data_IF_856096526831
#
_entry.id   IF_856096526831
#
_cell.length_a   1.000
_cell.length_b   1.000
_cell.length_c   1.000
_cell.angle_alpha   90.00
_cell.angle_beta   90.00
_cell.angle_gamma   90.00
#
_symmetry.space_group_name_H-M   'P 1'
#
loop_
_entity.id
_entity.type
_entity.pdbx_description
1 polymer ?
#
# COMPACT_ATOMS: atom_id res chain seq x y z
N UNK A 1 -3.58 45.84 12.49
CA UNK A 1 -4.32 45.19 11.86
C UNK A 1 -4.72 44.08 10.57
N UNK A 2 -3.29 44.75 9.32
CA UNK A 2 -3.25 44.13 8.69
C UNK A 2 -2.09 43.10 8.54
N UNK A 3 -1.42 42.48 9.30
CA UNK A 3 -0.33 41.34 9.54
C UNK A 3 -1.22 40.44 10.04
N UNK A 4 -2.49 40.02 11.01
CA UNK A 4 -2.79 39.39 11.62
C UNK A 4 -4.09 38.27 10.55
N UNK A 5 -4.59 39.84 9.26
CA UNK A 5 -5.40 39.10 8.21
C UNK A 5 -4.82 38.74 6.97
N UNK A 6 -3.42 39.07 7.06
CA UNK A 6 -2.60 38.47 6.01
C UNK A 6 -1.90 37.34 6.46
N UNK A 7 -2.22 36.90 7.69
CA UNK A 7 -1.61 35.59 8.32
C UNK A 7 -2.46 34.48 8.54
N UNK A 8 -3.83 34.80 8.54
CA UNK A 8 -4.79 33.54 8.88
C UNK A 8 -4.94 33.85 7.08
N UNK A 9 -5.11 34.46 6.19
CA UNK A 9 -5.53 34.51 5.14
C UNK A 9 -4.04 33.21 4.34
N UNK A 10 -3.18 33.74 4.51
CA UNK A 10 -2.23 32.55 4.53
C UNK A 10 -1.82 31.57 4.56
N UNK A 11 -2.63 31.05 6.09
CA UNK A 11 -2.96 30.36 6.65
C UNK A 11 -3.71 29.11 6.21
N UNK A 12 -5.15 29.83 5.80
CA UNK A 12 -6.44 29.17 5.35
C UNK A 12 -6.31 28.71 3.86
N UNK A 13 -4.98 29.37 3.13
CA UNK A 13 -4.70 29.27 1.63
C UNK A 13 -3.83 27.76 1.71
N UNK A 14 -3.03 28.02 2.51
CA UNK A 14 -1.99 26.54 2.83
C UNK A 14 -2.66 25.42 3.25
N UNK A 15 -4.30 25.28 3.96
CA UNK A 15 -4.21 24.48 4.47
C UNK A 15 -5.52 23.53 3.80
N UNK A 16 -5.97 24.38 2.36
CA UNK A 16 -6.75 24.40 1.48
C UNK A 16 -5.44 23.72 0.31
N UNK A 17 -4.10 24.17 0.09
CA UNK A 17 -3.56 22.77 -0.83
C UNK A 17 -2.98 22.15 -0.52
N UNK A 18 -3.03 21.88 1.14
CA UNK A 18 -2.39 20.33 1.52
C UNK A 18 -3.40 19.67 1.31
N UNK A 19 -5.48 19.76 1.88
CA UNK A 19 -6.46 18.96 1.27
C UNK A 19 -6.64 18.79 -0.20
N UNK A 20 -6.06 19.60 -1.44
CA UNK A 20 -5.69 19.35 -2.63
C UNK A 20 -4.88 17.88 -3.19
N UNK A 21 -4.05 18.53 -2.26
CA UNK A 21 -2.52 17.83 -2.62
C UNK A 21 -3.02 16.13 -2.20
N UNK A 22 -3.69 15.60 -1.06
CA UNK A 22 -4.41 14.64 -0.41
C UNK A 22 -5.04 14.18 -1.15
N UNK A 23 -6.17 14.73 -2.04
CA UNK A 23 -7.68 14.42 -3.00
C UNK A 23 -6.57 13.79 -3.86
N UNK A 24 -5.41 14.43 -4.84
CA UNK A 24 -4.85 14.01 -5.56
C UNK A 24 -4.11 13.03 -5.48
N UNK A 25 -3.12 12.56 -4.29
CA UNK A 25 -3.07 11.35 -3.72
C UNK A 25 -4.01 10.27 -3.68
N UNK A 26 -4.90 10.60 -3.32
CA UNK A 26 -5.93 9.36 -2.76
C UNK A 26 -6.66 8.69 -4.68
N UNK A 27 -6.81 9.75 -5.46
CA UNK A 27 -7.15 9.54 -6.71
C UNK A 27 -5.94 9.14 -7.49
N UNK A 28 -4.91 9.47 -7.32
CA UNK A 28 -3.49 8.35 -8.14
C UNK A 28 -3.65 6.96 -7.94
N UNK A 29 -3.76 6.77 -6.60
CA UNK A 29 -3.76 5.44 -5.96
C UNK A 29 -5.11 4.81 -6.49
N UNK A 30 -6.31 5.34 -6.04
CA UNK A 30 -7.36 4.94 -6.03
C UNK A 30 -7.63 3.95 -7.31
N UNK A 31 -6.74 4.52 -8.63
CA UNK A 31 -6.87 3.73 -10.19
C UNK A 31 -6.30 2.47 -10.14
N UNK A 32 -5.07 2.12 -8.90
CA UNK A 32 -4.22 1.46 -8.70
C UNK A 32 -5.18 -0.04 -7.96
N UNK A 33 -5.88 0.64 -6.74
CA UNK A 33 -6.72 0.10 -5.86
C UNK A 33 -8.07 -1.05 -6.11
N UNK A 34 -8.31 -0.37 -7.48
CA UNK A 34 -9.54 -0.57 -8.22
C UNK A 34 -9.22 -2.22 -8.90
N UNK A 35 -7.77 -2.37 -9.55
CA UNK A 35 -7.29 -3.38 -9.96
C UNK A 35 -7.47 -4.84 -9.01
N UNK A 36 -6.75 -4.19 -7.56
CA UNK A 36 -6.61 -5.15 -6.82
C UNK A 36 -7.42 -6.65 -6.75
N UNK A 37 -9.09 -6.46 -6.80
CA UNK A 37 -10.22 -7.95 -6.54
C UNK A 37 -10.09 -7.67 -7.68
N UNK A 38 -9.77 -7.28 -8.89
CA UNK A 38 -10.34 -7.90 -10.13
C UNK A 38 -9.10 -8.54 -10.56
N UNK A 39 -7.73 -8.72 -9.96
CA UNK A 39 -6.34 -8.89 -10.78
C UNK A 39 -6.08 -10.25 -11.15
N UNK A 40 -6.36 -11.16 -10.21
CA UNK A 40 -6.51 -12.41 -10.28
C UNK A 40 -7.48 -12.93 -11.10
N UNK A 41 -8.69 -13.10 -11.31
CA UNK A 41 -9.90 -13.67 -12.46
C UNK A 41 -9.67 -13.05 -13.77
N UNK A 42 -8.80 -11.57 -13.50
CA UNK A 42 -8.21 -10.96 -14.87
C UNK A 42 -7.01 -11.53 -15.32
N UNK A 43 -6.44 -12.26 -14.92
CA UNK A 43 -4.85 -12.83 -15.19
C UNK A 43 -5.90 -13.86 -15.86
N UNK A 44 -6.32 -14.76 -15.60
CA UNK A 44 -6.68 -16.58 -15.81
C UNK A 44 -7.53 -16.22 -16.95
N UNK A 45 -8.74 -14.78 -17.13
CA UNK A 45 -9.13 -14.92 -18.19
C UNK A 45 -8.62 -14.46 -19.76
N UNK A 46 -7.31 -14.09 -19.34
CA UNK A 46 -6.37 -13.96 -19.84
C UNK A 46 -4.81 -14.39 -20.89
N UNK A 47 -5.54 -15.43 -19.49
CA UNK A 47 -4.22 -16.95 -19.53
C UNK A 47 -2.85 -16.61 -19.07
N UNK A 48 -2.73 -15.53 -18.17
CA UNK A 48 -1.74 -15.71 -17.31
C UNK A 48 -1.78 -16.23 -15.99
N UNK A 49 -0.45 -17.38 -15.80
CA UNK A 49 -0.62 -17.92 -14.51
C UNK A 49 -0.03 -17.13 -13.79
N UNK A 50 -0.40 -17.73 -12.19
CA UNK A 50 -0.34 -16.93 -10.93
C UNK A 50 0.81 -16.03 -10.64
N UNK A 51 1.80 -16.71 -11.00
CA UNK A 51 3.62 -16.03 -10.90
C UNK A 51 3.80 -14.89 -11.64
N UNK A 52 2.89 -14.91 -12.88
CA UNK A 52 2.91 -13.76 -13.31
C UNK A 52 2.54 -12.45 -13.23
N UNK A 53 1.30 -12.67 -12.48
CA UNK A 53 0.38 -11.60 -11.40
C UNK A 53 1.77 -11.28 -10.58
N UNK A 54 2.20 -12.13 -9.79
CA UNK A 54 3.48 -11.65 -9.08
C UNK A 54 4.41 -11.01 -9.53
N UNK A 55 4.95 -11.25 -10.64
CA UNK A 55 6.08 -10.78 -11.29
C UNK A 55 5.64 -8.99 -11.58
N UNK A 56 4.66 -9.05 -11.81
CA UNK A 56 3.91 -7.95 -12.26
C UNK A 56 3.65 -7.11 -11.15
N UNK A 57 3.62 -7.12 -10.12
CA UNK A 57 3.42 -6.65 -8.80
C UNK A 57 5.23 -5.90 -8.37
N UNK A 58 5.63 -6.78 -8.48
CA UNK A 58 7.18 -7.12 -7.89
C UNK A 58 7.92 -6.10 -8.44
N UNK A 59 7.61 -6.17 -9.75
CA UNK A 59 8.23 -5.19 -11.05
C UNK A 59 7.64 -3.77 -10.63
N UNK A 60 6.54 -3.84 -10.39
CA UNK A 60 6.09 -2.24 -9.77
C UNK A 60 6.58 -1.64 -8.89
N UNK A 61 6.59 -2.58 -7.69
CA UNK A 61 7.20 -2.38 -6.85
C UNK A 61 9.10 -1.87 -6.37
N UNK A 62 9.44 -3.12 -7.48
CA UNK A 62 11.06 -2.76 -7.82
C UNK A 62 11.50 -1.46 -8.39
N UNK A 63 10.63 -1.05 -9.08
CA UNK A 63 10.79 0.29 -9.78
C UNK A 63 10.72 1.54 -9.25
N UNK A 64 9.17 1.54 -8.25
CA UNK A 64 8.65 2.22 -7.29
C UNK A 64 10.28 2.48 -6.85
N UNK A 65 10.35 1.46 -5.85
CA UNK A 65 11.44 1.41 -4.43
C UNK A 65 12.94 2.00 -5.33
N UNK A 66 13.41 1.99 -6.46
CA UNK A 66 14.45 2.40 -7.24
C UNK A 66 14.69 4.14 -7.70
N UNK A 67 13.11 4.36 -8.13
CA UNK A 67 13.18 5.68 -8.53
C UNK A 67 12.51 6.95 -7.62
N UNK A 68 12.01 6.22 -6.42
CA UNK A 68 11.24 7.30 -5.37
C UNK A 68 12.20 8.18 -5.13
N UNK A 69 13.47 7.45 -4.94
CA UNK A 69 14.22 8.76 -3.78
C UNK A 69 14.33 10.25 -5.19
N UNK A 70 15.31 9.34 -7.00
CA UNK A 70 15.53 10.31 -8.01
C UNK A 70 14.02 10.91 -8.11
N UNK A 71 12.94 10.88 -7.98
CA UNK A 71 11.70 11.58 -7.95
C UNK A 71 11.74 12.73 -6.78
N UNK A 72 11.76 12.51 -5.90
CA UNK A 72 12.07 12.88 -4.25
C UNK A 72 12.73 13.91 -4.73
N UNK A 73 14.29 14.15 -4.97
CA UNK A 73 15.00 14.83 -5.33
C UNK A 73 14.90 16.13 -6.46
N UNK A 74 14.08 15.49 -7.57
CA UNK A 74 13.63 16.25 -8.54
C UNK A 74 12.64 17.41 -8.18
N UNK A 75 11.96 16.42 -7.33
CA UNK A 75 10.33 17.38 -6.74
C UNK A 75 11.03 19.11 -6.40
N UNK A 76 12.02 18.93 -5.65
CA UNK A 76 12.78 19.71 -4.82
C UNK A 76 13.14 21.03 -5.87
N UNK A 77 13.55 20.35 -7.03
CA UNK A 77 14.52 21.36 -8.19
C UNK A 77 13.42 21.75 -8.99
N UNK A 78 12.52 20.99 -9.46
CA UNK A 78 11.67 21.71 -10.37
C UNK A 78 10.02 22.06 -10.05
N UNK A 79 9.97 21.71 -8.91
CA UNK A 79 8.95 21.80 -8.21
C UNK A 79 7.79 21.05 -8.15
N UNK A 80 6.55 20.51 -7.29
CA UNK A 80 6.10 19.30 -7.00
C UNK A 80 5.14 19.07 -7.84
N UNK A 81 4.71 20.35 -8.42
CA UNK A 81 3.32 20.25 -9.16
C UNK A 81 3.93 19.80 -10.65
N UNK A 82 4.78 19.87 -11.50
CA UNK A 82 5.24 19.69 -12.48
C UNK A 82 5.55 18.26 -12.40
N UNK A 83 6.70 17.51 -11.64
CA UNK A 83 6.48 16.08 -11.22
C UNK A 83 5.14 15.32 -11.27
N UNK A 84 4.22 16.13 -10.38
CA UNK A 84 2.75 15.40 -10.38
C UNK A 84 2.29 15.05 -11.72
N UNK A 85 2.32 16.46 -12.52
CA UNK A 85 2.05 16.46 -13.57
C UNK A 85 2.11 15.02 -14.70
N UNK A 86 3.49 15.42 -14.35
CA UNK A 86 4.31 14.01 -15.28
C UNK A 86 4.16 13.01 -15.37
N UNK A 87 3.50 12.53 -13.55
CA UNK A 87 3.49 11.31 -12.88
C UNK A 87 1.91 10.40 -13.85
N UNK A 88 0.76 11.62 -13.35
CA UNK A 88 -0.40 11.58 -13.63
C UNK A 88 -0.50 11.24 -15.24
N UNK A 89 0.18 12.13 -16.32
CA UNK A 89 0.16 11.51 -17.66
C UNK A 89 0.91 10.30 -18.02
N UNK A 90 1.67 9.58 -17.70
CA UNK A 90 2.51 8.75 -17.59
C UNK A 90 1.63 7.75 -16.73
N UNK A 91 1.05 7.90 -15.41
CA UNK A 91 0.15 6.61 -14.89
C UNK A 91 -0.80 6.63 -15.68
N UNK A 92 -1.71 7.84 -16.93
CA UNK A 92 -2.51 7.32 -17.50
C UNK A 92 -2.38 6.42 -18.94
N UNK A 93 -1.33 7.12 -19.45
CA UNK A 93 -0.42 6.06 -20.26
C UNK A 93 -0.11 4.77 -20.37
N UNK A 94 0.02 4.04 -19.02
CA UNK A 94 0.75 2.99 -18.30
C UNK A 94 -0.82 1.97 -18.29
N UNK A 95 -1.78 2.73 -17.71
CA UNK A 95 -2.53 2.41 -17.06
C UNK A 95 -3.78 1.81 -18.70
N UNK A 96 -3.64 2.96 -19.07
CA UNK A 96 -4.12 3.01 -20.70
C UNK A 96 -3.96 1.66 -21.33
N UNK A 97 -2.68 1.78 -21.73
CA UNK A 97 -1.64 0.39 -22.40
C UNK A 97 -2.08 -1.01 -21.71
N UNK A 98 -2.09 -0.97 -20.50
CA UNK A 98 -2.05 -1.56 -19.83
C UNK A 98 -3.39 -2.66 -20.27
N UNK A 99 -4.66 -1.85 -19.97
CA UNK A 99 -5.60 -2.17 -20.43
C UNK A 99 -6.56 -2.80 -21.58
N UNK A 100 -5.47 -2.10 -22.53
CA UNK A 100 -4.85 -1.91 -24.17
C UNK A 100 -4.41 -3.57 -24.54
N UNK A 101 -3.57 -4.06 -23.39
CA UNK A 101 -3.10 -5.16 -23.44
C UNK A 101 -3.87 -6.44 -22.91
N UNK A 102 -4.72 -6.21 -21.61
CA UNK A 102 -5.61 -7.00 -21.31
C UNK A 102 -6.60 -7.54 -22.29
N UNK A 103 -7.05 -6.33 -23.17
CA UNK A 103 -8.17 -6.45 -23.87
C UNK A 103 -7.48 -7.52 -25.23
N UNK A 104 -6.53 -7.20 -25.71
CA UNK A 104 -5.53 -7.77 -27.07
C UNK A 104 -5.76 -9.11 -26.03
N UNK A 105 -5.49 -9.69 -25.26
CA UNK A 105 -5.20 -10.98 -24.35
C UNK A 105 -6.11 -11.66 -24.43
N UNK A 106 -7.38 -10.88 -23.61
CA UNK A 106 -9.02 -11.71 -23.75
C UNK A 106 -9.47 -11.67 -24.82
N UNK A 107 -9.15 -11.25 -26.30
CA UNK A 107 -9.63 -11.41 -27.73
C UNK A 107 -8.24 -12.26 -28.08
N UNK A 108 -7.82 -12.88 -27.56
CA UNK A 108 -6.52 -13.94 -27.99
C UNK A 108 -6.03 -13.33 -28.90
N UNK A 109 -5.81 -12.21 -29.62
CA UNK A 109 -4.88 -11.32 -30.41
C UNK A 109 -3.42 -11.23 -30.09
N UNK A 110 -2.65 -11.53 -28.76
CA UNK A 110 -1.32 -11.52 -28.14
C UNK A 110 -1.55 -12.89 -27.09
N UNK A 111 -0.83 -13.67 -27.15
CA UNK A 111 -0.84 -14.65 -26.28
C UNK A 111 0.98 -14.56 -26.08
N UNK A 112 0.65 -15.76 -24.88
CA UNK A 112 2.52 -16.31 -24.27
C UNK A 112 3.20 -15.07 -24.01
N UNK A 113 4.62 -15.15 -24.11
CA UNK A 113 5.79 -14.30 -24.13
C UNK A 113 4.93 -13.06 -24.23
N UNK A 114 4.73 -12.40 -25.37
CA UNK A 114 4.31 -11.30 -25.72
C UNK A 114 3.16 -10.55 -24.71
N UNK A 115 1.97 -11.10 -24.28
CA UNK A 115 0.93 -10.93 -23.38
C UNK A 115 1.51 -10.72 -21.98
N UNK A 116 2.64 -11.50 -21.35
CA UNK A 116 3.70 -11.49 -20.18
C UNK A 116 4.18 -10.27 -20.30
N UNK A 117 5.14 -10.00 -21.32
CA UNK A 117 5.67 -9.12 -21.51
C UNK A 117 5.41 -7.33 -21.72
N UNK A 118 3.91 -7.33 -22.14
CA UNK A 118 3.11 -6.50 -22.48
C UNK A 118 2.44 -5.91 -21.07
N UNK A 119 1.96 -6.84 -20.62
CA UNK A 119 1.92 -6.94 -18.93
C UNK A 119 3.03 -6.26 -17.84
N UNK A 120 3.79 -6.59 -17.79
CA UNK A 120 4.80 -6.45 -17.15
C UNK A 120 5.42 -5.01 -17.45
N UNK A 121 5.60 -4.94 -18.91
CA UNK A 121 6.56 -3.57 -19.52
C UNK A 121 5.24 -1.90 -19.17
N UNK A 122 3.71 -2.31 -19.09
CA UNK A 122 2.96 -1.07 -18.97
C UNK A 122 2.70 -1.45 -17.72
N UNK A 123 1.85 -2.53 -16.77
CA UNK A 123 1.68 -2.55 -15.42
C UNK A 123 3.01 -2.45 -14.33
N UNK A 124 3.82 -3.09 -15.12
CA UNK A 124 4.97 -3.28 -13.80
C UNK A 124 5.99 -1.64 -13.85
N UNK A 125 6.70 -1.88 -15.19
CA UNK A 125 7.32 -0.96 -15.30
C UNK A 125 6.84 0.53 -15.46
N UNK A 126 5.95 0.82 -16.47
CA UNK A 126 5.95 1.73 -16.90
C UNK A 126 5.17 2.72 -15.71
N UNK A 127 3.68 1.94 -15.05
CA UNK A 127 3.10 2.52 -13.91
C UNK A 127 3.93 2.20 -13.00
N UNK A 128 5.05 1.46 -12.44
CA UNK A 128 5.62 1.89 -11.34
C UNK A 128 6.64 2.98 -11.76
N UNK A 129 7.20 3.24 -12.45
CA UNK A 129 7.86 4.96 -12.73
C UNK A 129 6.88 5.94 -12.44
N UNK A 130 5.55 5.65 -12.83
CA UNK A 130 4.51 7.19 -12.93
C UNK A 130 4.21 6.97 -10.83
N UNK A 131 3.95 6.28 -10.56
CA UNK A 131 3.54 6.31 -8.91
C UNK A 131 4.59 6.24 -8.28
N UNK A 132 5.82 6.21 -8.22
CA UNK A 132 7.14 6.30 -7.96
C UNK A 132 7.53 7.76 -7.55
N UNK A 133 7.06 8.69 -8.34
CA UNK A 133 6.69 10.10 -8.04
C UNK A 133 6.02 10.85 -6.99
N UNK A 134 4.82 10.00 -7.55
CA UNK A 134 3.85 10.58 -6.46
C UNK A 134 3.74 10.68 -4.74
N UNK A 135 4.37 9.90 -4.18
CA UNK A 135 4.38 9.85 -3.05
C UNK A 135 5.23 10.89 -2.41
N UNK A 136 6.75 10.66 -2.89
CA UNK A 136 7.64 11.59 -2.78
C UNK A 136 7.70 13.07 -3.01
N UNK A 137 6.91 13.32 -4.34
CA UNK A 137 6.58 14.97 -4.48
C UNK A 137 5.85 15.29 -3.18
N UNK A 138 4.81 14.61 -2.74
CA UNK A 138 3.31 14.84 -2.11
C UNK A 138 4.15 15.04 -0.97
N UNK A 139 4.71 14.53 0.02
CA UNK A 139 5.51 14.16 0.97
C UNK A 139 6.66 15.67 0.81
N UNK A 140 7.54 15.68 0.26
CA UNK A 140 8.42 16.63 0.04
C UNK A 140 7.93 17.79 0.04
N UNK A 141 6.85 18.47 -0.68
CA UNK A 141 5.62 19.78 -0.54
C UNK A 141 5.66 19.74 0.58
N UNK A 142 4.55 18.69 1.30
CA UNK A 142 4.20 18.94 2.85
C UNK A 142 4.47 19.27 3.87
N UNK A 143 5.53 18.41 4.11
CA UNK A 143 6.67 18.40 4.99
C UNK A 143 7.38 20.01 4.42
N UNK A 144 7.75 20.50 3.60
CA UNK A 144 8.49 21.57 3.40
C UNK A 144 7.79 23.34 3.90
N UNK A 145 6.18 22.81 3.89
CA UNK A 145 5.12 23.83 4.52
C UNK A 145 4.97 23.69 6.17
N UNK A 146 5.29 22.77 6.62
CA UNK A 146 5.00 22.79 8.16
C UNK A 146 6.32 22.95 8.83
N UNK A 147 5.89 24.10 9.84
CA UNK A 147 6.81 24.77 10.87
C UNK A 147 7.24 24.10 11.51
N UNK A 148 6.10 23.48 12.58
CA UNK A 148 6.47 22.25 13.55
C UNK A 148 6.98 20.55 13.21
N UNK A 149 7.28 20.09 14.14
CA UNK A 149 7.46 18.08 13.85
C UNK A 149 5.94 18.29 14.07
N UNK A 150 5.16 18.70 14.94
CA UNK A 150 3.53 18.33 15.23
C UNK A 150 2.81 17.77 13.54
N UNK A 151 3.31 18.79 13.01
CA UNK A 151 2.26 19.03 11.33
C UNK A 151 3.50 18.59 10.71
N UNK A 152 4.40 18.06 10.66
CA UNK A 152 5.09 16.97 9.87
C UNK A 152 4.70 15.87 9.79
N UNK A 153 4.43 15.55 11.06
CA UNK A 153 3.73 14.24 11.97
C UNK A 153 2.40 14.00 10.97
N UNK A 154 1.37 14.68 11.59
CA UNK A 154 0.05 14.94 11.13
C UNK A 154 0.28 15.11 9.41
N UNK A 155 0.90 15.75 8.14
CA UNK A 155 1.42 15.50 6.95
C UNK A 155 1.69 14.27 6.54
N UNK A 156 2.38 13.72 6.98
CA UNK A 156 3.17 12.26 6.48
C UNK A 156 2.05 11.22 7.05
N UNK A 157 1.02 11.62 8.13
CA UNK A 157 -0.17 10.91 8.56
C UNK A 157 -1.27 10.68 7.44
N UNK A 158 -1.66 12.32 6.94
CA UNK A 158 -2.90 12.15 6.34
C UNK A 158 -2.05 11.59 4.68
N UNK A 159 -1.03 11.74 4.26
CA UNK A 159 -0.94 10.45 3.67
C UNK A 159 -1.13 9.66 3.42
N UNK A 160 -0.78 9.09 4.45
CA UNK A 160 -1.12 7.10 4.72
C UNK A 160 -2.41 7.06 4.89
N UNK A 161 -3.63 7.69 5.84
CA UNK A 161 -4.82 7.93 5.42
C UNK A 161 -5.47 7.96 3.98
N UNK A 162 -5.11 8.81 3.40
CA UNK A 162 -5.50 8.78 1.85
C UNK A 162 -4.85 7.69 1.04
N UNK A 163 -3.83 7.01 1.23
CA UNK A 163 -3.31 6.07 0.54
C UNK A 163 -4.71 4.41 1.10
N UNK A 164 -4.60 4.65 2.52
CA UNK A 164 -5.77 3.38 3.47
C UNK A 164 -7.18 3.58 2.64
N UNK A 165 -7.67 4.66 2.22
CA UNK A 165 -9.08 5.51 2.31
C UNK A 165 -8.74 4.95 0.46
N UNK A 166 -8.47 5.30 -0.11
CA UNK A 166 -8.20 4.65 -2.14
C UNK A 166 -7.99 3.41 -2.02
N UNK A 167 -7.48 2.75 -0.60
CA UNK A 167 -7.47 1.20 -0.92
C UNK A 167 -8.76 0.43 -0.73
N UNK A 168 -9.64 1.16 0.18
CA UNK A 168 -11.30 0.93 0.23
C UNK A 168 -12.38 1.25 -0.95
N UNK A 169 -11.69 2.65 -1.13
CA UNK A 169 -12.77 3.17 -2.17
C UNK A 169 -12.64 2.53 -3.98
N UNK A 170 -11.17 2.49 -4.04
CA UNK A 170 -10.70 1.57 -5.09
C UNK A 170 -11.19 0.05 -5.34
N UNK A 171 -11.12 -0.28 -4.32
CA UNK A 171 -11.49 -2.01 -3.95
C UNK A 171 -13.12 -1.80 -4.09
N UNK A 172 -14.10 -1.37 -3.65
CA UNK A 172 -15.38 -1.08 -3.54
C UNK A 172 -15.74 -0.72 -5.25
N UNK A 173 -15.07 0.26 -5.76
CA UNK A 173 -15.43 0.63 -7.00
C UNK A 173 -14.65 -0.46 -8.06
N UNK A 174 -14.01 -1.23 -7.80
CA UNK A 174 -13.21 -2.43 -8.83
C UNK A 174 -14.11 -3.61 -9.00
N UNK A 175 -14.42 -3.77 -7.54
CA UNK A 175 -15.54 -4.90 -7.38
C UNK A 175 -16.84 -4.27 -7.51
N UNK A 176 -17.48 -3.34 -7.54
CA UNK A 176 -18.97 -2.99 -8.32
C UNK A 176 -19.02 -2.69 -9.26
N UNK A 177 -17.92 -1.95 -9.94
CA UNK A 177 -17.59 -2.16 -11.79
C UNK A 177 -17.65 -3.70 -12.88
N UNK A 178 -17.03 -4.42 -11.92
CA UNK A 178 -16.65 -5.52 -12.81
C UNK A 178 -18.45 -6.61 -12.45
N UNK A 179 -19.11 -6.06 -11.25
CA UNK A 179 -20.66 -6.83 -11.25
C UNK A 179 -21.28 -6.12 -12.07
N UNK A 180 -20.59 -4.95 -12.56
CA UNK A 180 -22.07 -4.30 -13.74
C UNK A 180 -21.22 -4.78 -14.99
N UNK A 181 -20.71 -4.64 -15.30
CA UNK A 181 -20.01 -4.36 -16.92
C UNK A 181 -18.54 -5.34 -17.05
N UNK A 182 -18.69 -6.65 -16.07
CA UNK A 182 -17.73 -7.33 -16.50
C UNK A 182 -15.97 -7.09 -15.58
N UNK A 183 -15.05 -8.44 -15.84
CA UNK A 183 -13.52 -7.21 -15.83
C UNK A 183 -13.24 -5.83 -16.21
N UNK A 184 -13.46 -5.92 -17.58
CA UNK A 184 -13.36 -4.69 -18.82
C UNK A 184 -13.46 -3.50 -18.11
N UNK A 185 -14.48 -3.33 -17.23
CA UNK A 185 -15.55 -2.13 -17.01
C UNK A 185 -14.35 -1.55 -16.27
N UNK A 186 -14.06 -1.66 -14.90
CA UNK A 186 -12.99 -1.04 -13.55
C UNK A 186 -11.64 -0.72 -14.52
N UNK A 187 -11.14 -2.06 -15.57
CA UNK A 187 -9.71 -1.76 -16.26
C UNK A 187 -9.89 -0.69 -17.05
N UNK A 188 -11.01 -0.36 -18.09
CA UNK A 188 -10.99 0.69 -18.89
C UNK A 188 -11.31 2.23 -18.16
N UNK A 189 -11.84 1.85 -16.80
CA UNK A 189 -12.39 3.57 -16.46
C UNK A 189 -10.57 3.71 -15.24
N UNK A 190 -9.85 2.73 -14.91
CA UNK A 190 -9.17 3.21 -14.04
C UNK A 190 -7.86 4.19 -14.82
N UNK A 191 -7.09 4.08 -15.46
CA UNK A 191 -6.52 5.41 -16.29
C UNK A 191 -7.25 6.50 -16.17
N UNK A 192 -8.80 6.67 -16.57
CA UNK A 192 -9.49 8.53 -16.40
C UNK A 192 -8.93 8.70 -15.37
N UNK A 193 -8.72 8.06 -13.41
CA UNK A 193 -8.61 8.52 -12.71
C UNK A 193 -7.44 9.04 -12.66
N UNK A 194 -6.79 8.83 -13.42
CA UNK A 194 -5.25 9.70 -13.36
C UNK A 194 -5.46 10.64 -13.69
N UNK A 195 -6.13 11.03 -14.53
CA UNK A 195 -6.74 12.19 -15.50
C UNK A 195 -7.34 13.23 -14.84
N UNK A 196 -8.21 12.40 -13.90
CA UNK A 196 -9.30 13.29 -12.82
C UNK A 196 -8.11 13.83 -11.41
N UNK A 197 -7.54 13.60 -11.29
CA UNK A 197 -6.51 13.34 -10.40
C UNK A 197 -5.45 14.65 -11.33
N UNK A 198 -5.21 14.59 -12.45
CA UNK A 198 -4.33 15.70 -13.37
C UNK A 198 -5.32 17.14 -13.09
N UNK A 199 -6.35 17.12 -13.54
CA UNK A 199 -7.49 18.24 -13.84
C UNK A 199 -7.44 18.52 -12.63
N UNK A 200 -7.20 17.91 -10.96
CA UNK A 200 -7.45 18.75 -9.96
C UNK A 200 -6.53 19.09 -9.85
N UNK A 201 -5.32 18.52 -10.34
CA UNK A 201 -3.69 19.08 -9.78
C UNK A 201 -3.68 20.73 -10.16
N UNK A 202 -3.79 20.13 -11.93
CA UNK A 202 -4.04 21.47 -12.95
C UNK A 202 -4.98 22.44 -12.58
N UNK A 203 -5.91 22.49 -12.53
CA UNK A 203 -6.92 23.78 -11.65
C UNK A 203 -6.87 24.13 -10.39
N UNK A 204 -6.57 23.44 -9.40
CA UNK A 204 -6.82 24.00 -8.03
C UNK A 204 -5.28 23.69 -6.99
N UNK A 205 -4.79 23.24 -7.78
CA UNK A 205 -3.32 23.21 -6.95
C UNK A 205 -1.89 23.87 -7.36
N UNK A 206 -1.49 25.25 -6.52
CA UNK A 206 -1.11 26.18 -6.35
C UNK A 206 0.27 25.98 -5.45
N UNK A 207 1.19 25.47 -6.06
CA UNK A 207 2.38 25.39 -5.08
C UNK A 207 2.93 26.36 -4.28
N UNK A 208 3.27 27.07 -3.16
CA UNK A 208 3.81 28.11 -2.92
C UNK A 208 5.26 27.99 -3.13
N UNK A 209 5.96 29.34 -3.11
CA UNK A 209 7.85 29.21 -3.05
C UNK A 209 8.31 28.81 -1.89
N UNK A 210 7.73 28.71 -0.90
CA UNK A 210 8.84 29.03 0.15
C UNK A 210 9.07 27.97 0.46
N UNK A 211 9.45 26.76 -0.43
CA UNK A 211 9.70 25.31 0.18
C UNK A 211 11.41 25.18 0.95
N UNK A 212 11.32 25.37 2.01
CA UNK A 212 12.26 25.08 3.24
C UNK A 212 13.39 24.07 2.47
N UNK A 213 14.48 23.73 2.69
CA UNK A 213 15.09 22.75 2.42
C UNK A 213 15.13 21.79 3.42
N UNK A 214 14.86 20.15 3.35
CA UNK A 214 14.94 19.83 4.62
C UNK A 214 16.49 19.32 4.77
N UNK A 215 16.69 19.30 6.02
CA UNK A 215 18.20 18.61 6.26
C UNK A 215 18.16 17.04 5.91
N UNK A 216 19.56 16.78 5.83
CA UNK A 216 19.33 14.94 5.92
C UNK A 216 19.61 14.74 7.58
N UNK A 217 18.30 13.44 7.27
CA UNK A 217 18.23 12.99 8.76
C UNK A 217 19.54 12.23 8.81
N UNK A 218 19.91 11.97 10.02
CA UNK A 218 21.28 11.34 10.58
C UNK A 218 20.80 9.41 10.02
N UNK A 219 21.69 9.04 9.84
CA UNK A 219 21.86 7.75 9.58
C UNK A 219 21.93 6.82 10.57
N UNK A 220 20.77 6.14 10.48
CA UNK A 220 20.89 4.74 11.39
C UNK A 220 20.95 3.43 10.84
N UNK A 221 21.43 2.45 11.35
CA UNK A 221 22.23 1.37 10.61
C UNK A 221 20.93 0.47 10.97
N UNK A 222 20.57 -0.38 10.00
CA UNK A 222 19.98 -1.64 9.69
C UNK A 222 19.84 -2.31 11.22
N UNK A 223 20.98 -2.87 10.96
CA UNK A 223 21.55 -3.70 12.41
C UNK A 223 21.67 -3.42 13.68
N UNK A 224 21.35 -2.22 13.82
CA UNK A 224 21.28 -1.44 15.22
C UNK A 224 20.10 -2.64 16.15
N UNK A 225 20.71 -3.30 17.42
CA UNK A 225 20.13 -3.78 18.36
C UNK A 225 19.07 -3.24 18.99
N UNK A 226 18.54 -1.92 18.92
CA UNK A 226 17.46 -1.02 19.23
C UNK A 226 16.36 -1.54 17.91
N UNK A 227 16.69 -1.29 16.72
CA UNK A 227 15.86 -1.61 15.52
C UNK A 227 15.56 -2.79 15.16
N UNK A 228 16.18 -3.38 14.86
CA UNK A 228 16.77 -4.53 14.13
C UNK A 228 15.55 -5.72 14.08
N UNK A 229 15.22 -6.12 15.95
CA UNK A 229 14.11 -7.12 16.22
C UNK A 229 12.59 -6.21 15.79
N UNK A 230 12.22 -4.93 15.64
CA UNK A 230 11.22 -4.38 15.36
C UNK A 230 11.17 -4.42 13.69
N UNK A 231 12.29 -4.36 12.79
CA UNK A 231 12.20 -4.41 11.50
C UNK A 231 12.29 -5.68 11.10
N UNK A 232 12.96 -6.74 11.48
CA UNK A 232 12.38 -8.01 11.20
C UNK A 232 11.37 -8.71 11.15
N UNK A 233 10.56 -8.30 12.67
CA UNK A 233 8.85 -8.84 13.12
C UNK A 233 7.99 -7.53 11.77
N UNK A 234 8.88 -6.52 11.62
CA UNK A 234 7.93 -5.73 10.48
C UNK A 234 7.87 -6.52 8.95
N UNK A 235 9.50 -6.75 9.09
CA UNK A 235 9.40 -7.73 7.42
C UNK A 235 8.80 -9.08 7.42
N UNK A 236 8.03 -9.85 8.72
CA UNK A 236 7.61 -11.00 9.01
C UNK A 236 6.58 -10.64 8.72
N UNK A 237 5.67 -9.55 9.32
CA UNK A 237 4.30 -8.97 8.73
C UNK A 237 3.93 -8.80 7.65
N UNK A 238 4.54 -7.77 7.12
CA UNK A 238 4.26 -7.16 5.58
C UNK A 238 4.66 -7.93 4.50
N UNK A 239 5.70 -9.11 4.84
CA UNK A 239 5.90 -10.20 4.00
C UNK A 239 4.15 -11.30 4.30
N UNK A 240 3.50 -11.57 5.44
CA UNK A 240 2.77 -12.47 5.44
C UNK A 240 1.56 -11.60 4.54
N UNK A 241 1.10 -10.05 5.12
CA UNK A 241 0.62 -9.22 4.94
C UNK A 241 0.06 -8.96 3.42
N UNK A 242 1.13 -8.83 2.67
CA UNK A 242 1.06 -8.94 1.28
C UNK A 242 0.93 -9.89 0.70
N UNK A 243 1.86 -11.06 0.94
CA UNK A 243 1.34 -12.49 0.60
C UNK A 243 -0.16 -12.76 -0.10
N UNK A 244 -0.80 -12.52 1.34
CA UNK A 244 -2.22 -12.95 1.34
C UNK A 244 -3.44 -11.60 0.83
N UNK A 245 -2.69 -10.63 0.61
CA UNK A 245 -3.36 -9.85 -0.22
C UNK A 245 -3.11 -10.17 -1.55
N UNK A 246 -2.23 -10.85 -1.98
CA UNK A 246 -1.92 -10.85 -3.93
C UNK A 246 -2.91 -12.10 -4.19
N UNK A 247 -2.82 -13.09 -2.84
CA UNK A 247 -3.54 -14.68 -2.91
C UNK A 247 -4.81 -14.22 -2.77
N UNK A 248 -5.13 -13.49 -2.42
CA UNK A 248 -6.87 -13.53 -1.95
C UNK A 248 -7.73 -14.08 -3.30
N UNK A 249 -7.86 -13.00 -4.48
CA UNK A 249 -8.66 -13.47 -5.67
C UNK A 249 -8.53 -14.44 -6.08
N UNK A 250 -7.20 -15.29 -5.98
CA UNK A 250 -6.74 -16.72 -6.54
C UNK A 250 -7.90 -17.75 -5.27
N UNK A 251 -7.61 -17.58 -4.25
CA UNK A 251 -8.56 -18.03 -3.47
C UNK A 251 -10.00 -18.19 -3.17
N UNK A 252 -10.68 -17.11 -3.61
CA UNK A 252 -11.54 -16.91 -3.76
C UNK A 252 -12.36 -17.93 -4.75
N UNK A 253 -11.66 -18.11 -5.74
CA UNK A 253 -12.09 -18.20 -6.89
C UNK A 253 -11.93 -19.53 -7.12
N UNK A 254 -10.96 -20.15 -6.40
CA UNK A 254 -10.85 -21.92 -6.19
C UNK A 254 -11.97 -21.98 -5.70
N UNK A 255 -11.60 -21.53 -4.60
CA UNK A 255 -12.31 -22.56 -3.18
C UNK A 255 -13.74 -21.78 -3.30
N UNK A 256 -14.48 -21.03 -3.71
CA UNK A 256 -15.63 -20.79 -3.84
C UNK A 256 -16.06 -21.33 -5.38
N UNK A 257 -15.41 -22.00 -6.22
CA UNK A 257 -15.75 -22.40 -7.49
C UNK A 257 -16.40 -21.37 -8.20
N UNK A 258 -16.09 -19.91 -8.34
CA UNK A 258 -16.93 -18.33 -8.68
C UNK A 258 -16.28 -18.45 -10.21
N UNK A 259 -17.28 -17.66 -10.93
CA UNK A 259 -16.91 -16.87 -11.86
C UNK A 259 -16.23 -15.84 -11.72
N UNK A 260 -15.56 -15.17 -12.86
CA UNK A 260 -14.20 -14.00 -12.59
C UNK A 260 -14.98 -13.05 -12.31
N UNK A 261 -16.63 -12.61 -12.56
CA UNK A 261 -17.47 -11.26 -11.92
C UNK A 261 -17.57 -11.59 -10.38
N UNK A 262 -18.11 -12.55 -10.12
CA UNK A 262 -18.34 -12.69 -8.48
C UNK A 262 -17.17 -12.89 -7.53
N UNK A 263 -16.24 -13.24 -8.25
CA UNK A 263 -14.54 -13.61 -7.89
C UNK A 263 -14.55 -11.95 -7.68
N UNK A 264 -14.42 -11.28 -8.30
CA UNK A 264 -13.66 -9.84 -8.35
C UNK A 264 -15.18 -9.03 -7.04
N UNK A 265 -16.60 -9.44 -7.15
CA UNK A 265 -17.32 -8.87 -6.18
C UNK A 265 -16.62 -9.71 -4.64
N UNK A 266 -16.54 -10.81 -4.26
CA UNK A 266 -15.82 -11.62 -3.40
C UNK A 266 -14.69 -10.96 -2.64
N UNK A 267 -13.80 -10.93 -3.57
CA UNK A 267 -12.40 -10.41 -3.00
C UNK A 267 -12.70 -8.96 -2.85
N UNK A 268 -13.42 -8.32 -3.73
CA UNK A 268 -13.61 -6.93 -3.16
C UNK A 268 -14.15 -6.93 -1.57
N UNK A 269 -15.43 -7.50 -1.16
CA UNK A 269 -16.20 -7.56 0.05
C UNK A 269 -14.97 -8.17 0.94
N UNK A 270 -13.78 -9.00 0.87
CA UNK A 270 -13.18 -9.43 1.37
C UNK A 270 -12.44 -8.56 1.98
N UNK A 271 -11.80 -7.62 0.89
CA UNK A 271 -10.47 -6.90 1.57
C UNK A 271 -11.16 -5.27 2.02
N UNK A 272 -12.67 -5.07 1.65
CA UNK A 272 -13.42 -4.18 2.29
C UNK A 272 -13.45 -4.02 3.66
N UNK A 273 -13.87 -5.41 4.39
CA UNK A 273 -13.78 -6.19 5.52
C UNK A 273 -12.39 -5.79 6.31
N UNK A 274 -11.32 -6.64 5.86
CA UNK A 274 -9.93 -6.12 5.88
C UNK A 274 -9.79 -4.61 6.34
N UNK A 275 -10.00 -3.98 5.04
CA UNK A 275 -9.64 -2.21 5.48
C UNK A 275 -10.57 -1.80 6.23
N UNK A 276 -11.43 -2.05 6.53
CA UNK A 276 -12.57 -1.11 7.57
C UNK A 276 -11.95 -1.79 9.30
N UNK A 277 -11.95 -3.09 9.36
CA UNK A 277 -11.60 -3.38 10.53
C UNK A 277 -10.39 -2.91 11.21
N UNK A 278 -9.07 -3.15 9.74
CA UNK A 278 -7.79 -2.53 10.45
C UNK A 278 -8.29 -0.98 10.92
N UNK A 279 -9.01 0.22 9.70
CA UNK A 279 -8.98 1.35 10.20
C UNK A 279 -9.82 1.70 11.40
N UNK A 280 -10.82 0.62 12.00
CA UNK A 280 -11.57 0.90 13.01
C UNK A 280 -10.78 0.25 14.04
N UNK A 281 -10.17 -0.58 14.04
CA UNK A 281 -8.91 -0.86 15.09
C UNK A 281 -7.70 0.12 15.26
N UNK A 282 -7.50 0.94 14.63
CA UNK A 282 -6.14 2.09 14.80
C UNK A 282 -6.79 3.04 14.73
N UNK A 283 -7.72 3.68 14.48
CA UNK A 283 -8.59 4.47 14.61
C UNK A 283 -9.28 4.83 16.10
N UNK A 284 -9.85 3.88 16.33
CA UNK A 284 -10.93 4.01 17.65
C UNK A 284 -10.18 3.06 18.64
N UNK A 285 -9.73 1.99 18.26
CA UNK A 285 -9.91 0.84 19.46
C UNK A 285 -8.51 0.88 20.15
N UNK A 286 -7.41 1.64 19.36
CA UNK A 286 -6.10 1.58 19.75
C UNK A 286 -5.79 2.41 20.74
N UNK A 287 -6.65 3.74 20.53
CA UNK A 287 -6.26 5.21 21.30
C UNK A 287 -6.80 4.78 22.51
N UNK A 288 -7.34 3.91 22.71
CA UNK A 288 -8.22 4.03 24.24
C UNK A 288 -7.64 2.85 24.46
N UNK A 289 -7.03 1.95 23.93
CA UNK A 289 -6.43 0.75 25.08
C UNK A 289 -4.94 1.01 25.90
N UNK A 290 -4.54 2.47 25.40
CA UNK A 290 -3.17 3.17 25.87
C UNK A 290 -2.32 1.81 26.38
N UNK A 291 -1.90 0.75 25.31
CA UNK A 291 -1.29 -0.14 25.28
C UNK A 291 0.34 -0.36 24.82
N UNK A 292 1.42 -0.23 25.75
CA UNK A 292 2.53 -0.17 25.00
C UNK A 292 2.38 -1.19 23.68
N UNK A 293 3.47 -0.09 22.66
CA UNK A 293 3.78 -0.71 21.26
C UNK A 293 3.94 -2.40 21.47
N UNK A 294 4.97 -2.78 22.23
CA UNK A 294 5.58 -3.93 22.15
C UNK A 294 3.96 -4.58 22.60
N UNK A 295 3.14 -4.54 23.47
CA UNK A 295 2.17 -5.20 23.93
C UNK A 295 0.28 -5.30 22.96
N UNK A 296 0.79 -4.47 21.89
CA UNK A 296 0.08 -4.30 20.53
C UNK A 296 0.52 -5.46 19.72
N UNK A 297 2.07 -4.94 19.16
CA UNK A 297 2.59 -6.38 18.27
C UNK A 297 2.43 -7.24 18.82
N UNK A 298 2.36 -8.30 19.89
CA UNK A 298 2.05 -9.43 20.34
C UNK A 298 0.37 -9.50 20.77
N UNK A 299 -0.21 -8.97 20.55
CA UNK A 299 -1.67 -9.17 20.11
C UNK A 299 -1.63 -9.06 19.17
N UNK A 300 -0.79 -8.25 17.96
CA UNK A 300 -1.29 -8.13 16.65
C UNK A 300 -0.89 -9.58 16.26
N UNK A 301 0.19 -9.90 16.32
CA UNK A 301 0.85 -11.39 16.03
C UNK A 301 -0.06 -12.62 16.28
N UNK A 302 -0.74 -12.74 18.03
CA UNK A 302 -1.60 -13.65 18.21
C UNK A 302 -2.73 -13.90 17.11
N UNK A 303 -3.34 -12.51 16.56
CA UNK A 303 -4.58 -12.50 15.48
C UNK A 303 -3.83 -12.76 14.26
N UNK A 304 -3.56 -12.41 13.70
CA UNK A 304 -2.44 -12.81 12.98
C UNK A 304 -2.11 -14.13 12.51
N UNK A 305 -1.67 -14.82 13.13
CA UNK A 305 -1.52 -16.30 13.89
C UNK A 305 -2.78 -16.67 13.30
N UNK A 306 -3.87 -16.65 14.07
CA UNK A 306 -4.75 -16.88 13.80
C UNK A 306 -6.00 -16.64 12.81
N UNK A 307 -5.37 -15.63 12.03
CA UNK A 307 -5.87 -15.41 10.65
C UNK A 307 -5.04 -16.34 9.60
N UNK A 308 -3.98 -16.55 9.93
CA UNK A 308 -3.53 -17.51 8.87
C UNK A 308 -4.08 -19.06 8.63
N UNK A 309 -4.12 -19.44 9.96
CA UNK A 309 -5.09 -20.69 9.91
C UNK A 309 -6.35 -20.70 9.32
N UNK A 310 -7.37 -19.41 9.88
CA UNK A 310 -8.45 -19.43 9.36
C UNK A 310 -8.50 -19.17 8.10
N UNK A 311 -7.71 -18.49 7.37
CA UNK A 311 -7.55 -18.47 6.06
C UNK A 311 -7.21 -19.58 5.18
N UNK A 312 -6.08 -20.60 5.63
CA UNK A 312 -6.30 -21.82 5.63
C UNK A 312 -7.09 -23.04 5.55
N UNK A 313 -8.21 -22.76 6.84
CA UNK A 313 -9.16 -23.79 6.62
C UNK A 313 -10.52 -23.09 5.45
N UNK A 314 -10.59 -21.84 5.10
CA UNK A 314 -11.54 -20.58 4.36
C UNK A 314 -11.95 -21.42 3.02
N UNK A 315 -13.05 -22.60 3.09
CA UNK A 315 -13.78 -23.13 2.34
C UNK A 315 -15.10 -22.28 2.07
N UNK A 316 -15.45 -21.36 2.75
CA UNK A 316 -16.75 -20.83 2.62
C UNK A 316 -16.75 -19.20 2.63
N UNK A 317 -17.61 -18.53 2.09
CA UNK A 317 -17.15 -17.16 2.34
C UNK A 317 -17.58 -16.28 3.26
N UNK A 318 -18.16 -16.90 4.45
CA UNK A 318 -18.57 -16.58 5.92
C UNK A 318 -16.73 -16.33 6.56
N UNK A 319 -16.21 -17.67 6.58
CA UNK A 319 -15.08 -17.85 6.98
C UNK A 319 -13.82 -17.34 6.78
N UNK A 320 -13.98 -16.91 4.97
CA UNK A 320 -12.86 -15.89 4.73
C UNK A 320 -13.26 -14.34 5.29
N UNK A 321 -14.14 -14.41 5.36
CA UNK A 321 -14.86 -12.83 6.38
C UNK A 321 -14.21 -12.73 7.30
N UNK A 322 -14.61 -13.89 8.31
CA UNK A 322 -14.30 -13.89 9.45
C UNK A 322 -12.48 -13.79 9.61
N UNK A 323 -11.89 -14.71 8.77
CA UNK A 323 -10.56 -14.38 8.55
C UNK A 323 -9.67 -12.84 8.10
N UNK A 324 -10.55 -12.13 7.18
CA UNK A 324 -10.39 -10.88 6.90
C UNK A 324 -10.64 -10.43 7.82
N UNK A 325 -11.78 -9.88 8.57
CA UNK A 325 -12.02 -9.30 9.85
C UNK A 325 -10.70 -9.48 10.95
N UNK A 326 -10.42 -10.51 10.89
CA UNK A 326 -9.45 -10.85 12.12
C UNK A 326 -8.08 -10.63 11.82
N UNK A 327 -7.38 -10.31 10.04
CA UNK A 327 -6.14 -10.00 9.89
C UNK A 327 -6.49 -8.80 10.31
N UNK A 328 -7.56 -8.20 9.55
CA UNK A 328 -7.39 -6.59 9.73
C UNK A 328 -7.35 -5.88 10.72
N UNK A 329 -7.94 -6.87 11.97
CA UNK A 329 -7.49 -6.22 13.26
C UNK A 329 -6.12 -6.81 14.03
N UNK A 330 -5.79 -7.74 13.58
CA UNK A 330 -4.42 -7.79 13.61
C UNK A 330 -3.36 -7.18 13.12
N UNK A 331 -3.55 -6.41 11.73
CA UNK A 331 -2.71 -5.77 11.42
C UNK A 331 -3.05 -4.11 12.19
N UNK A 332 -4.00 -3.83 12.20
CA UNK A 332 -4.38 -2.40 13.13
C UNK A 332 -3.91 -2.48 14.25
N UNK A 333 -3.71 -3.89 14.98
CA UNK A 333 -2.66 -3.73 16.75
C UNK A 333 -1.48 -3.66 16.24
N UNK A 334 -0.96 -4.83 14.93
CA UNK A 334 0.52 -4.83 15.00
C UNK A 334 1.06 -3.59 14.38
N UNK A 335 0.68 -2.89 13.52
CA UNK A 335 1.25 -1.75 12.57
C UNK A 335 1.25 -0.61 13.38
N UNK A 336 0.77 -0.17 14.24
CA UNK A 336 1.03 0.70 15.73
C UNK A 336 2.59 0.91 16.18
N UNK A 337 1.80 -0.47 16.78
CA UNK A 337 3.45 -0.78 17.80
C UNK A 337 4.64 -1.34 16.89
N UNK A 338 5.01 -1.72 15.64
CA UNK A 338 5.96 -1.60 14.97
C UNK A 338 6.29 0.04 14.53
N UNK A 339 5.64 0.63 14.16
CA UNK A 339 6.00 1.86 13.64
C UNK A 339 6.66 2.67 14.73
N UNK A 340 6.00 2.61 16.54
CA UNK A 340 6.02 3.48 17.14
C UNK A 340 7.12 3.04 18.56
N UNK A 341 7.22 1.18 18.39
CA UNK A 341 8.06 0.39 19.17
C UNK A 341 9.82 1.34 18.79
N UNK A 342 10.18 0.63 18.03
CA UNK A 342 11.31 1.44 17.72
C UNK A 342 12.05 2.77 17.96
N UNK A 343 10.81 4.11 18.11
CA UNK A 343 11.27 5.39 18.14
C UNK A 343 11.32 5.89 19.30
N UNK A 344 11.27 4.42 20.82
CA UNK A 344 11.07 5.16 21.68
C UNK A 344 12.52 5.28 22.30
N UNK A 345 13.21 4.38 21.64
CA UNK A 345 14.84 3.96 22.11
C UNK A 345 15.62 5.03 21.17
N UNK A 346 15.47 5.53 20.20
CA UNK A 346 15.91 7.16 19.74
C UNK A 346 15.62 7.86 19.98
N UNK A 347 17.10 9.10 19.74
CA UNK A 347 17.20 10.00 19.73
C UNK A 347 16.47 10.60 18.58
N UNK A 348 16.02 11.70 18.99
CA UNK A 348 15.12 13.19 18.03
C UNK A 348 15.98 12.72 16.84
N UNK A 349 17.57 13.37 16.79
CA UNK A 349 18.00 13.30 15.29
C UNK A 349 17.72 12.09 14.52
N UNK A 350 17.96 11.04 15.28
CA UNK A 350 17.63 9.46 14.76
C UNK A 350 16.31 9.22 13.69
N UNK A 351 15.30 10.10 14.48
CA UNK A 351 13.98 9.18 13.61
C UNK A 351 13.57 9.65 12.31
N UNK A 352 14.50 10.39 11.87
CA UNK A 352 14.12 10.44 10.33
C UNK A 352 14.74 9.84 9.70
N UNK A 353 15.80 8.97 9.89
CA UNK A 353 16.20 7.64 9.18
C UNK A 353 15.94 6.68 9.84
N UNK A 354 15.63 6.21 11.27
CA UNK A 354 14.83 5.26 11.33
C UNK A 354 13.44 5.12 10.62
N UNK A 355 12.41 6.21 10.09
CA UNK A 355 11.53 6.34 8.52
C UNK A 355 11.53 5.56 7.56
N UNK A 356 12.84 6.36 7.53
CA UNK A 356 13.51 5.59 6.07
C UNK A 356 13.89 3.99 6.25
N UNK A 357 14.22 3.60 7.22
CA UNK A 357 14.28 2.43 7.39
C UNK A 357 13.24 1.42 7.44
N UNK A 358 12.05 1.82 8.19
CA UNK A 358 11.10 1.04 7.83
C UNK A 358 10.65 1.04 6.71
N UNK A 359 10.17 2.37 5.54
CA UNK A 359 10.17 2.51 4.53
C UNK A 359 10.37 1.32 3.51
N UNK A 360 12.38 1.25 3.80
CA UNK A 360 12.98 0.34 2.85
C UNK A 360 12.04 -0.87 3.52
N UNK A 361 12.48 -1.75 4.59
CA UNK A 361 11.81 -2.65 4.96
C UNK A 361 10.60 -2.94 4.30
N UNK A 362 9.43 -2.05 4.54
CA UNK A 362 8.24 -2.15 3.96
C UNK A 362 8.59 -2.31 2.77
N UNK A 363 9.02 -1.71 1.80
CA UNK A 363 9.42 -2.09 -0.15
C UNK A 363 10.16 -3.11 0.11
N UNK A 364 10.79 -3.56 0.76
CA UNK A 364 11.28 -4.98 0.01
C UNK A 364 10.30 -5.99 0.45
N UNK A 365 9.36 -6.00 1.14
CA UNK A 365 8.12 -6.83 1.62
C UNK A 365 7.48 -7.11 0.31
N UNK A 366 7.34 -5.62 -0.54
CA UNK A 366 6.60 -5.57 -1.48
C UNK A 366 6.81 -5.93 -2.95
N UNK A 367 8.22 -6.18 -3.08
CA UNK A 367 9.23 -6.41 -4.12
C UNK A 367 8.88 -8.41 -3.96
N UNK A 368 9.04 -8.95 -2.78
CA UNK A 368 9.54 -10.07 -2.99
C UNK A 368 8.21 -10.91 -2.37
N UNK A 369 7.04 -10.07 -1.56
CA UNK A 369 5.72 -11.44 -1.11
C UNK A 369 4.27 -11.61 -2.59
N UNK A 370 4.61 -10.49 -3.77
CA UNK A 370 3.97 -11.04 -4.51
C UNK A 370 4.29 -12.48 -5.53
N UNK A 371 5.34 -12.37 -5.77
CA UNK A 371 6.31 -13.19 -7.18
C UNK A 371 6.41 -14.36 -6.22
N UNK A 372 6.88 -14.35 -5.03
CA UNK A 372 6.92 -15.58 -4.01
C UNK A 372 5.50 -16.33 -3.78
N UNK A 373 4.60 -15.32 -2.93
CA UNK A 373 3.46 -16.27 -3.09
C UNK A 373 2.71 -17.10 -4.11
N UNK A 374 2.84 -16.06 -4.82
CA UNK A 374 2.00 -16.42 -5.88
C UNK A 374 2.01 -17.78 -7.11
N UNK A 375 3.97 -17.65 -6.94
CA UNK A 375 4.66 -18.81 -7.77
C UNK A 375 4.39 -20.02 -6.56
N UNK A 376 4.30 -20.03 -4.82
CA UNK A 376 4.27 -20.58 -4.35
C UNK A 376 2.81 -21.56 -4.48
N UNK A 377 2.11 -20.20 -4.76
CA UNK A 377 0.14 -20.57 -4.99
C UNK A 377 0.12 -21.64 -5.91
N UNK A 378 0.57 -21.27 -6.93
CA UNK A 378 0.80 -21.78 -8.49
C UNK A 378 0.93 -23.14 -8.43
N UNK A 379 2.47 -23.37 -7.36
CA UNK A 379 3.14 -24.57 -7.55
C UNK A 379 1.76 -25.49 -6.74
N UNK A 380 1.40 -25.08 -5.93
CA UNK A 380 0.79 -25.80 -4.28
C UNK A 380 -0.11 -24.49 -4.13
N UNK A 381 -1.57 -24.62 -3.86
CA UNK A 381 -2.13 -23.88 -3.00
C UNK A 381 -1.74 -23.60 -1.59
N UNK A 382 -1.19 -24.77 -0.93
CA UNK A 382 -1.47 -24.37 0.33
C UNK A 382 -0.02 -24.19 0.94
N UNK A 383 1.32 -24.76 -0.16
CA UNK A 383 2.43 -23.51 0.02
C UNK A 383 2.19 -22.73 0.44
N UNK A 384 1.77 -21.16 0.18
CA UNK A 384 1.84 -19.98 -0.03
C UNK A 384 1.10 -19.78 1.49
N UNK A 385 -0.38 -20.63 1.92
CA UNK A 385 -0.67 -20.39 3.59
C UNK A 385 0.72 -20.85 4.58
N UNK A 386 1.04 -21.87 4.33
CA UNK A 386 2.02 -22.61 5.41
C UNK A 386 3.23 -21.26 5.22
N UNK A 387 3.43 -20.79 3.93
CA UNK A 387 4.35 -19.97 4.08
C UNK A 387 4.10 -18.56 5.04
N UNK A 388 3.00 -18.02 4.41
CA UNK A 388 2.32 -17.10 5.55
C UNK A 388 2.42 -17.65 6.68
N UNK A 389 1.82 -18.97 7.67
CA UNK A 389 1.62 -19.28 8.88
C UNK A 389 3.01 -19.40 9.66
N UNK A 390 4.19 -19.60 8.66
CA UNK A 390 5.59 -19.82 9.61
C UNK A 390 6.06 -18.31 9.51
N UNK A 391 5.84 -17.61 8.63
CA UNK A 391 6.04 -16.20 8.98
C UNK A 391 5.30 -15.57 9.69
N UNK A 392 4.03 -16.04 10.08
CA UNK A 392 3.53 -14.91 11.15
C UNK A 392 4.03 -15.83 12.77
N UNK A 393 3.89 -17.13 12.78
CA UNK A 393 4.60 -17.79 14.37
C UNK A 393 6.06 -17.42 14.18
N UNK A 394 6.96 -17.18 13.46
CA UNK A 394 8.45 -16.84 13.47
C UNK A 394 8.67 -15.63 13.89
N UNK A 395 7.54 -14.63 13.75
CA UNK A 395 7.26 -13.32 14.31
C UNK A 395 6.61 -12.93 16.08
N UNK A 396 5.81 -13.89 15.93
CA UNK A 396 5.02 -13.98 17.17
C UNK A 396 6.15 -14.62 18.05
N UNK A 397 7.03 -16.01 17.51
CA UNK A 397 7.88 -16.15 18.74
C UNK A 397 9.24 -15.26 19.32
N UNK A 398 9.33 -14.26 18.06
CA UNK A 398 10.33 -13.35 18.33
C UNK A 398 9.83 -12.42 19.25
N UNK A 399 8.65 -11.96 19.15
CA UNK A 399 7.74 -11.11 20.29
C UNK A 399 7.75 -11.84 21.64
N UNK A 400 7.80 -12.90 21.82
CA UNK A 400 7.82 -13.72 22.82
C UNK A 400 8.85 -13.80 23.36
N UNK A 401 10.40 -13.88 22.62
CA UNK A 401 11.78 -14.66 23.14
C UNK A 401 12.18 -13.49 22.71
N UNK A 402 12.55 -12.61 22.25
CA UNK A 402 13.51 -11.86 21.77
C UNK A 402 13.25 -10.43 23.22
N UNK A 403 15.08 -10.30 23.79
CA UNK A 403 14.40 -9.33 25.46
C UNK A 403 14.22 -7.87 25.38
N UNK A 404 14.37 -6.96 23.51
CA UNK A 404 14.06 -5.93 23.40
C UNK A 404 12.27 -5.89 23.36
N UNK A 405 11.86 -7.04 22.41
CA UNK A 405 10.33 -7.42 22.33
C UNK A 405 9.80 -7.19 23.19
N UNK A 406 10.28 -8.18 24.21
CA UNK A 406 9.40 -8.93 25.21
C UNK A 406 8.94 -8.00 26.36
N UNK A 407 9.97 -7.26 26.99
CA UNK A 407 10.24 -6.59 28.43
C UNK A 407 9.89 -5.04 27.54
N UNK A 408 8.85 -5.11 28.63
CA UNK A 408 8.00 -3.67 28.95
C UNK A 408 8.64 -3.02 30.23
N UNK A 409 9.69 -1.80 29.47
CA UNK A 409 10.18 -1.08 30.07
C UNK A 409 8.89 0.03 31.26
N UNK A 410 8.56 0.19 32.19
CA UNK A 410 7.99 0.77 33.19
C UNK A 410 8.16 2.03 32.67
#
# INVERSE_FOLDING_TARGET
>A
MNERTNEAASSATGKGQTGILLAVVMLAFMGQMMLNPILAPLARMIGLEEWHVGAIISMAALVLTLLSQFWGRRSQKVGPKRVLIFAMLLGFLALGSFALVAYAGSRGLIAGFWLVFGAVATRGILYGSAISAVLPAAQSYLVSQCESEEDRVKAVGGIGAMNGLSGVIGSVFGGVLSMIGGLMLPLSIMPFMMLVALAVLAAAFKPSANARAVDEPAKVSYFDPRVFPFLLVGFFMFLAFSSLQTTIGFVVQDRLALDETLTAGYTSLIMIVMSVTMIVCQAVVVPRLKWSARRLLRVGFVLLSISGVLFLMGNTLALLLIAAATIGVGVGFAMPGYNAGPTMDMAHEEQGGLAGLISANNGATYIIAPVLSTSLYGWAPLSSFVLVIVLLVAGLALCLLHPTLRNERK
#
